data_IF_475819978604
#
_entry.id   IF_475819978604
#
_cell.length_a   1.000
_cell.length_b   1.000
_cell.length_c   1.000
_cell.angle_alpha   90.00
_cell.angle_beta   90.00
_cell.angle_gamma   90.00
#
_symmetry.space_group_name_H-M   'P 1'
#
loop_
_entity.id
_entity.type
_entity.pdbx_description
1 polymer ?
#
# COMPACT_ATOMS: atom_id res chain seq x y z
N UNK A 1 -8.35 -5.38 -0.98
CA UNK A 1 -7.59 -4.41 -0.26
C UNK A 1 -7.27 -3.73 -0.40
N UNK A 2 -7.45 -2.61 0.38
CA UNK A 2 -7.62 -1.29 0.62
C UNK A 2 -6.69 -0.40 0.76
N UNK A 3 -6.34 0.51 0.10
CA UNK A 3 -4.73 0.89 0.49
C UNK A 3 -5.69 2.79 0.43
N UNK A 4 -5.86 3.37 1.63
CA UNK A 4 -5.94 4.64 2.20
C UNK A 4 -4.55 5.56 2.64
N UNK A 5 -4.76 6.73 1.29
CA UNK A 5 -3.79 7.66 1.52
C UNK A 5 -4.13 9.16 2.53
N UNK A 6 -4.36 9.19 3.44
CA UNK A 6 -4.37 10.69 4.14
C UNK A 6 -3.50 11.63 4.12
N UNK A 7 -3.75 12.91 3.64
CA UNK A 7 -3.23 14.22 3.98
C UNK A 7 -3.05 14.64 5.54
N UNK A 8 -2.40 15.12 6.17
CA UNK A 8 -1.96 15.59 7.40
C UNK A 8 -2.14 17.23 7.16
N UNK A 9 -3.05 18.15 7.52
CA UNK A 9 -3.12 19.11 7.71
C UNK A 9 -2.15 19.78 8.49
N UNK A 10 -1.81 20.89 8.99
CA UNK A 10 -1.31 21.81 9.69
C UNK A 10 -2.26 22.24 10.97
N UNK A 11 -3.58 22.52 10.59
CA UNK A 11 -4.62 22.34 11.73
C UNK A 11 -4.77 21.08 12.38
N UNK A 12 -3.98 19.98 12.18
CA UNK A 12 -4.18 18.89 13.30
C UNK A 12 -5.14 17.78 12.41
N UNK A 13 -5.75 18.37 11.50
CA UNK A 13 -6.73 17.36 10.93
C UNK A 13 -6.16 16.23 10.02
N UNK A 14 -6.64 15.49 9.36
CA UNK A 14 -6.56 14.49 8.36
C UNK A 14 -7.65 14.12 7.47
N UNK A 15 -7.00 14.50 5.99
CA UNK A 15 -8.20 14.33 4.65
C UNK A 15 -7.65 13.14 3.87
N UNK A 16 -8.63 12.00 3.73
CA UNK A 16 -8.71 11.14 2.70
C UNK A 16 -8.23 11.57 1.47
N UNK A 17 -7.30 11.78 0.84
CA UNK A 17 -7.42 12.11 -0.33
C UNK A 17 -6.95 11.11 -1.82
N UNK A 18 -6.38 10.06 -1.34
CA UNK A 18 -6.33 8.34 -2.22
C UNK A 18 -7.22 7.61 -1.28
N UNK A 19 -7.75 6.74 -2.08
CA UNK A 19 -9.00 5.50 -2.12
C UNK A 19 -8.57 4.34 -2.95
N UNK A 20 -8.07 3.21 -2.81
CA UNK A 20 -7.92 2.54 -3.90
C UNK A 20 -8.49 1.27 -3.34
N UNK A 21 -9.45 0.28 -3.73
CA UNK A 21 -10.31 -0.60 -3.16
C UNK A 21 -9.84 -1.26 -4.47
N UNK A 22 -9.19 -3.03 -4.23
CA UNK A 22 -9.03 -4.00 -5.21
C UNK A 22 -9.05 -5.28 -4.64
N UNK A 23 -9.52 -6.13 -4.94
CA UNK A 23 -8.92 -7.90 -4.73
C UNK A 23 -7.54 -7.70 -4.71
N UNK A 24 -7.07 -9.11 -3.94
CA UNK A 24 -5.81 -9.47 -3.60
C UNK A 24 -5.43 -9.50 -4.98
N UNK A 25 -6.13 -10.37 -5.74
CA UNK A 25 -5.77 -10.65 -7.25
C UNK A 25 -5.67 -10.03 -8.22
N UNK A 26 -6.35 -8.56 -8.21
CA UNK A 26 -6.35 -7.35 -8.98
C UNK A 26 -4.60 -7.05 -8.51
N UNK A 27 -4.54 -6.88 -7.10
CA UNK A 27 -3.32 -6.01 -6.52
C UNK A 27 -2.29 -7.04 -7.16
N UNK A 28 -2.03 -8.21 -6.91
CA UNK A 28 -1.08 -8.75 -7.19
C UNK A 28 -0.84 -8.87 -9.16
N UNK A 29 -1.44 -8.22 -9.61
CA UNK A 29 -1.34 -8.49 -10.89
C UNK A 29 -1.20 -7.06 -11.28
N UNK A 30 -1.37 -5.77 -10.30
CA UNK A 30 -1.35 -4.59 -10.69
C UNK A 30 0.41 -3.94 -11.24
N UNK A 31 0.69 -3.80 -12.10
CA UNK A 31 2.14 -3.17 -12.39
C UNK A 31 2.21 -1.48 -11.84
N UNK A 32 1.18 -0.86 -11.37
CA UNK A 32 1.05 0.54 -10.62
C UNK A 32 1.31 0.62 -9.31
N UNK A 33 1.83 2.04 -9.23
CA UNK A 33 2.04 2.00 -7.62
C UNK A 33 2.91 1.25 -6.90
N UNK A 34 3.80 0.42 -7.61
CA UNK A 34 4.87 -0.39 -6.41
C UNK A 34 4.18 -1.48 -5.77
N UNK A 35 3.05 -1.82 -6.24
CA UNK A 35 2.67 -2.96 -5.10
C UNK A 35 2.77 -4.07 -6.09
N UNK A 36 3.08 -3.82 -7.16
CA UNK A 36 3.69 -5.46 -7.09
C UNK A 36 4.88 -5.85 -6.38
N UNK A 37 5.76 -4.64 -6.48
CA UNK A 37 7.15 -4.70 -6.19
C UNK A 37 7.01 -5.27 -4.57
N UNK A 38 5.62 -4.58 -3.59
CA UNK A 38 5.02 -4.73 -2.22
C UNK A 38 5.34 -6.64 -2.12
N UNK A 39 4.59 -7.09 -3.15
CA UNK A 39 3.40 -8.30 -3.06
C UNK A 39 4.49 -9.42 -3.22
N UNK A 40 5.64 -9.02 -4.31
CA UNK A 40 6.02 -10.11 -5.59
C UNK A 40 7.24 -10.56 -5.13
N UNK A 41 8.02 -8.82 -5.27
CA UNK A 41 9.58 -8.88 -5.19
C UNK A 41 10.08 -8.52 -4.19
N UNK A 42 8.86 -8.06 -2.95
CA UNK A 42 9.92 -7.56 -1.63
C UNK A 42 9.40 -8.29 -0.62
N UNK A 43 8.12 -9.38 -1.01
CA UNK A 43 7.73 -10.61 0.16
C UNK A 43 8.04 -12.14 -0.04
N UNK A 44 8.52 -12.41 0.96
CA UNK A 44 9.60 -13.94 0.78
C UNK A 44 8.24 -15.27 1.40
N UNK A 45 8.01 -15.90 1.21
CA UNK A 45 7.95 -16.59 -0.33
C UNK A 45 7.16 -15.22 -0.91
N UNK A 46 7.54 -15.27 -2.85
CA UNK A 46 6.49 -14.22 -3.50
C UNK A 46 4.76 -14.65 -3.28
N UNK A 47 4.27 -13.41 -3.13
CA UNK A 47 2.69 -13.40 -3.09
C UNK A 47 2.50 -13.43 -4.34
N UNK A 48 1.90 -14.99 -4.41
CA UNK A 48 1.08 -14.84 -5.80
C UNK A 48 -0.53 -15.95 -5.24
N UNK A 49 -1.39 -15.21 -6.64
CA UNK A 49 -2.74 -15.67 -5.70
C UNK A 49 -2.95 -17.07 -7.01
N UNK A 50 -4.19 -17.95 -5.94
CA UNK A 50 -4.26 -18.11 -4.82
C UNK A 50 -3.06 -17.93 -3.58
N UNK A 51 -3.24 -17.66 -2.63
CA UNK A 51 -3.07 -17.34 -1.56
C UNK A 51 -2.57 -19.32 -0.49
N UNK A 52 -1.11 -19.22 -0.86
CA UNK A 52 -0.86 -21.06 -0.26
C UNK A 52 -0.82 -20.96 1.77
N UNK A 53 -1.99 -21.59 1.92
CA UNK A 53 -2.30 -21.26 3.43
C UNK A 53 -1.31 -22.07 4.40
N UNK A 54 -0.83 -22.08 5.46
CA UNK A 54 0.44 -22.22 6.39
C UNK A 54 1.85 -21.65 6.22
N UNK A 55 1.72 -20.77 5.07
CA UNK A 55 2.77 -20.09 4.39
C UNK A 55 3.03 -18.74 5.20
N UNK A 56 4.00 -18.67 5.98
CA UNK A 56 4.84 -16.81 6.42
C UNK A 56 4.91 -16.13 5.66
N UNK A 57 4.58 -15.18 5.31
CA UNK A 57 4.90 -14.38 3.96
C UNK A 57 6.29 -13.26 4.73
N UNK A 58 6.90 -12.96 4.53
CA UNK A 58 7.62 -11.74 5.35
C UNK A 58 8.15 -10.94 3.91
N UNK A 59 7.27 -9.74 4.25
CA UNK A 59 8.02 -8.83 3.69
C UNK A 59 9.47 -7.57 4.35
N UNK A 60 10.36 -7.88 3.30
CA UNK A 60 12.21 -7.79 3.38
C UNK A 60 12.06 -6.40 2.72
N UNK A 61 12.70 -5.02 2.79
CA UNK A 61 13.25 -4.09 2.35
C UNK A 61 12.53 -3.09 1.47
N UNK A 62 11.25 -3.50 1.68
CA UNK A 62 10.72 -2.59 0.45
C UNK A 62 10.21 -1.13 0.90
N UNK A 63 10.91 -0.30 -0.51
CA UNK A 63 10.84 1.00 0.33
C UNK A 63 9.83 1.50 -0.91
N UNK A 64 8.60 2.05 -0.86
CA UNK A 64 8.07 3.25 -1.86
C UNK A 64 8.45 4.13 -2.35
N UNK A 65 8.52 3.65 -3.88
CA UNK A 65 8.86 4.66 -5.01
C UNK A 65 8.09 6.01 -5.42
N UNK A 66 8.81 7.05 -4.64
CA UNK A 66 7.68 8.15 -4.65
C UNK A 66 7.36 8.71 -5.94
N UNK A 67 8.32 8.44 -7.11
CA UNK A 67 7.55 8.94 -8.74
C UNK A 67 6.73 7.87 -8.71
N UNK A 68 6.17 6.49 -8.20
CA UNK A 68 5.41 5.90 -8.74
C UNK A 68 3.66 5.86 -7.63
N UNK A 69 3.75 7.51 -6.76
CA UNK A 69 2.67 7.75 -6.46
C UNK A 69 1.25 8.17 -7.42
N UNK A 70 0.19 7.98 -7.27
CA UNK A 70 -0.82 8.22 -7.48
C UNK A 70 -0.84 9.61 -8.15
N UNK A 71 -1.18 9.66 -10.11
CA UNK A 71 -1.47 12.16 -9.95
C UNK A 71 -2.24 12.41 -8.69
N UNK A 72 -1.71 13.63 -9.03
CA UNK A 72 -2.70 14.83 -8.02
C UNK A 72 -2.25 14.25 -6.30
N UNK A 73 -1.28 13.57 -5.87
CA UNK A 73 -0.70 13.63 -4.37
C UNK A 73 0.38 14.78 -4.19
N UNK A 74 -0.57 15.76 -3.20
CA UNK A 74 0.27 17.08 -2.83
C UNK A 74 1.46 16.86 -2.14
N UNK A 75 1.98 17.78 -1.88
CA UNK A 75 3.77 17.77 -1.08
C UNK A 75 3.46 18.01 0.32
N UNK A 76 3.53 17.57 1.30
CA UNK A 76 3.10 17.17 2.68
C UNK A 76 3.75 16.00 3.50
N UNK A 77 2.54 16.09 4.80
CA UNK A 77 3.04 14.92 5.50
C UNK A 77 1.62 13.51 5.14
N UNK A 78 1.92 12.20 4.85
CA UNK A 78 0.89 11.59 4.68
C UNK A 78 0.97 10.58 5.92
N UNK A 79 0.07 9.82 6.23
CA UNK A 79 -0.44 9.04 7.02
C UNK A 79 -1.26 7.83 5.64
N UNK A 80 -0.53 6.54 5.11
CA UNK A 80 -0.82 5.64 4.27
C UNK A 80 -1.44 4.56 5.57
N UNK A 81 -2.46 3.76 4.93
CA UNK A 81 -2.93 2.46 5.37
C UNK A 81 -3.26 1.51 4.54
N UNK A 82 -2.51 0.60 4.52
CA UNK A 82 -2.87 -0.49 3.61
C UNK A 82 -3.60 -1.97 4.47
N UNK A 83 -4.86 -2.44 3.92
CA UNK A 83 -5.27 -3.50 4.35
C UNK A 83 -5.37 -4.65 3.60
N UNK A 84 -4.76 -5.96 3.62
CA UNK A 84 -5.45 -6.89 2.71
C UNK A 84 -6.32 -8.09 3.64
N UNK A 85 -7.25 -8.54 3.16
CA UNK A 85 -8.59 -9.00 3.75
C UNK A 85 -9.33 -10.24 2.62
N UNK A 86 -9.31 -11.53 3.21
CA UNK A 86 -10.23 -12.23 2.16
C UNK A 86 -11.63 -11.98 2.24
N UNK A 87 -12.84 -12.60 1.53
CA UNK A 87 -13.37 -12.49 1.28
C UNK A 87 -14.66 -12.30 2.55
N UNK A 88 -14.10 -13.50 3.35
CA UNK A 88 -14.96 -13.48 4.98
C UNK A 88 -14.15 -12.48 6.07
N UNK A 89 -13.86 -11.30 5.08
CA UNK A 89 -13.34 -10.27 6.20
C UNK A 89 -11.83 -10.97 7.48
N UNK A 90 -11.21 -11.93 6.83
CA UNK A 90 -10.36 -12.54 7.73
C UNK A 90 -9.43 -11.70 7.48
N UNK A 91 -8.27 -10.76 7.90
CA UNK A 91 -7.46 -10.00 7.88
C UNK A 91 -5.73 -10.86 7.80
N UNK A 92 -5.27 -10.65 6.71
CA UNK A 92 -4.04 -11.12 5.72
C UNK A 92 -3.01 -10.18 6.37
N UNK A 93 -3.26 -8.89 6.05
CA UNK A 93 -1.84 -8.09 6.19
C UNK A 93 -2.28 -6.49 6.46
N UNK A 94 -1.73 -6.13 7.76
CA UNK A 94 -1.95 -4.69 7.78
C UNK A 94 -0.85 -3.54 7.61
N UNK A 95 -0.82 -2.77 6.91
CA UNK A 95 0.62 -1.98 7.41
C UNK A 95 0.15 -0.67 7.61
N UNK A 96 0.83 0.66 7.81
CA UNK A 96 0.96 1.28 8.44
C UNK A 96 2.02 2.20 8.01
N UNK A 97 2.07 3.16 7.36
CA UNK A 97 3.39 4.36 7.33
C UNK A 97 2.95 6.08 7.32
N UNK A 98 4.09 6.32 7.48
CA UNK A 98 4.09 7.81 7.58
C UNK A 98 5.38 7.97 6.80
N UNK A 99 4.59 9.10 5.04
CA UNK A 99 5.68 9.50 4.70
C UNK A 99 5.43 11.22 4.49
N UNK A 100 6.77 11.76 4.12
CA UNK A 100 6.43 13.10 3.84
C UNK A 100 7.44 13.31 2.27
N UNK A 101 5.84 13.91 1.46
CA UNK A 101 6.35 14.07 -0.46
C UNK A 101 7.08 15.54 -0.21
N UNK A 102 8.01 15.91 -0.93
CA UNK A 102 8.64 16.60 -1.01
C UNK A 102 8.66 16.59 -2.39
N UNK A 103 7.93 17.68 -3.49
CA UNK A 103 8.60 17.81 -4.78
C UNK A 103 9.99 18.30 -4.99
N UNK A 104 10.91 17.79 -5.37
CA UNK A 104 12.32 18.44 -6.11
C UNK A 104 11.68 19.75 -7.12
N UNK A 105 12.52 20.81 -7.40
CA UNK A 105 12.12 21.89 -8.09
C UNK A 105 13.03 21.39 -8.85
#
# INVERSE_FOLDING_TARGET
FTLRAYKLLDSGHAVCQVQIDKTLKSVTEMKSYGLRALWVEYTHPAVSWPLEKEITYQLLGWVPESRKFPPNVHPGKWKIEATTAFDNKTIIFVANWFARIIYDN
#
